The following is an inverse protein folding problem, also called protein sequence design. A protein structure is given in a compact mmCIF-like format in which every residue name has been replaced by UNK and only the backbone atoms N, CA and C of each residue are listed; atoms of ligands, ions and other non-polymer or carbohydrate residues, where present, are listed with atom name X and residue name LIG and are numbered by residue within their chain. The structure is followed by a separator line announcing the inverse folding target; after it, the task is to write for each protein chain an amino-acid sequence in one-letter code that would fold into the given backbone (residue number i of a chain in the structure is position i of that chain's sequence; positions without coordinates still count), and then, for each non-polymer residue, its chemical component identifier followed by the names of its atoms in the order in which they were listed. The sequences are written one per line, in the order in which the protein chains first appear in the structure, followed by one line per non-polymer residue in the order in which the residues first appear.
data_IF_262950187115
#
_entry.id   IF_262950187115
#
_cell.length_a   1.000
_cell.length_b   1.000
_cell.length_c   1.000
_cell.angle_alpha   90.00
_cell.angle_beta   90.00
_cell.angle_gamma   90.00
#
_symmetry.space_group_name_H-M   'P 1'
#
loop_
_entity.id
_entity.type
_entity.pdbx_description
1 polymer ?
#
# COMPACT_ATOMS: atom_id res chain seq x y z
N UNK A 1 -22.35 -5.45 -8.46
CA UNK A 1 -21.58 -5.02 -7.31
C UNK A 1 -21.41 -3.19 -7.56
N UNK A 2 -21.34 -1.99 -6.98
CA UNK A 2 -20.62 -0.74 -7.45
C UNK A 2 -19.39 -1.28 -7.61
N UNK A 3 -18.72 -0.39 -8.44
CA UNK A 3 -17.78 -0.99 -8.77
C UNK A 3 -16.07 -0.15 -7.59
N UNK A 4 -17.08 0.80 -7.31
CA UNK A 4 -16.43 1.57 -6.32
C UNK A 4 -16.80 0.86 -4.60
N UNK A 5 -17.34 0.00 -4.65
CA UNK A 5 -17.09 -0.68 -3.14
C UNK A 5 -16.37 -2.26 -3.45
N UNK A 6 -16.43 -2.66 -4.61
CA UNK A 6 -15.04 -3.76 -4.68
C UNK A 6 -13.57 -3.21 -4.82
N UNK A 7 -13.58 -1.59 -4.99
CA UNK A 7 -12.09 -0.52 -5.34
C UNK A 7 -12.22 -0.56 -3.58
N UNK A 8 -13.07 -0.40 -2.77
CA UNK A 8 -13.14 -0.37 -1.38
C UNK A 8 -12.37 -1.53 -0.61
N UNK A 9 -13.08 -2.19 -1.13
CA UNK A 9 -12.65 -4.02 -0.43
C UNK A 9 -11.20 -4.17 -0.81
N UNK A 10 -11.01 -4.27 -2.13
CA UNK A 10 -9.86 -4.68 -2.18
C UNK A 10 -8.44 -3.61 -1.87
N UNK A 11 -8.77 -2.08 -1.61
CA UNK A 11 -7.66 -1.23 -1.18
C UNK A 11 -7.76 -1.42 0.35
N UNK A 12 -8.41 -1.49 1.04
CA UNK A 12 -8.73 -2.29 2.44
C UNK A 12 -7.75 -3.23 2.71
N UNK A 13 -8.19 -4.44 2.02
CA UNK A 13 -7.19 -5.45 2.15
C UNK A 13 -6.21 -5.56 1.84
N UNK A 14 -5.95 -4.90 0.53
CA UNK A 14 -4.67 -4.95 -0.06
C UNK A 14 -3.85 -3.66 1.02
N UNK A 15 -3.99 -2.79 1.52
CA UNK A 15 -3.56 -2.04 2.65
C UNK A 15 -3.06 -2.56 3.86
N UNK A 16 -4.04 -3.53 4.19
CA UNK A 16 -3.65 -4.73 5.56
C UNK A 16 -2.40 -5.86 5.21
N UNK A 17 -2.92 -6.07 4.04
CA UNK A 17 -1.61 -7.25 4.06
C UNK A 17 -0.67 -5.96 3.67
N UNK A 18 -0.23 -5.02 2.92
CA UNK A 18 0.56 -4.49 2.43
C UNK A 18 1.49 -3.87 4.03
N UNK A 19 0.47 -3.44 5.19
CA UNK A 19 1.13 -2.63 6.19
C UNK A 19 1.58 -4.19 7.10
N UNK A 20 0.88 -5.30 7.15
CA UNK A 20 1.61 -6.65 7.61
C UNK A 20 2.67 -7.03 7.12
N UNK A 21 3.21 -6.78 6.00
CA UNK A 21 4.48 -7.06 5.24
C UNK A 21 5.35 -5.85 5.57
N UNK A 22 5.20 -4.84 5.38
CA UNK A 22 5.90 -3.89 5.63
C UNK A 22 6.63 -3.52 7.26
N UNK A 23 5.38 -4.10 8.71
CA UNK A 23 5.55 -4.06 9.81
C UNK A 23 6.31 -5.21 10.03
N UNK A 24 6.59 -6.30 9.21
CA UNK A 24 7.17 -7.74 9.41
C UNK A 24 8.65 -7.74 9.24
N UNK A 25 8.82 -6.98 8.08
CA UNK A 25 10.06 -5.98 7.48
C UNK A 25 10.81 -5.47 8.15
N UNK A 26 9.72 -4.69 9.09
CA UNK A 26 10.42 -3.27 10.02
C UNK A 26 10.57 -4.14 10.95
N UNK A 27 10.29 -5.17 11.44
CA UNK A 27 11.04 -5.48 13.00
C UNK A 27 12.59 -6.20 12.56
N UNK A 28 12.84 -6.44 11.32
CA UNK A 28 14.01 -6.73 11.01
C UNK A 28 14.58 -5.41 10.53
N UNK A 29 14.43 -4.66 9.62
CA UNK A 29 14.95 -3.52 9.50
C UNK A 29 15.51 -2.54 10.46
N UNK A 30 14.82 -2.68 12.28
CA UNK A 30 14.65 -2.06 12.93
C UNK A 30 16.21 -2.55 13.76
N UNK A 31 16.80 -3.52 13.39
CA UNK A 31 17.86 -4.60 13.87
C UNK A 31 19.00 -3.71 12.92
N UNK A 32 18.75 -3.21 12.19
CA UNK A 32 19.81 -2.41 10.84
C UNK A 32 20.29 -1.28 11.41
N UNK A 33 21.16 -0.44 11.06
CA UNK A 33 21.87 0.85 10.97
C UNK A 33 20.99 2.46 10.74
N UNK A 34 20.43 2.99 11.60
CA UNK A 34 19.66 3.79 11.27
C UNK A 34 19.51 4.38 9.66
N UNK A 35 20.72 4.78 9.12
CA UNK A 35 20.86 5.41 7.70
C UNK A 35 20.25 4.61 6.78
N UNK A 36 19.65 3.09 7.14
CA UNK A 36 18.79 2.21 6.11
C UNK A 36 17.93 2.31 6.94
N UNK A 37 17.34 2.45 7.89
CA UNK A 37 16.02 2.59 8.23
C UNK A 37 15.37 3.78 7.44
N UNK A 38 15.66 5.17 7.43
CA UNK A 38 15.35 6.33 6.87
C UNK A 38 15.09 5.75 5.68
N UNK A 39 15.52 4.93 4.50
CA UNK A 39 15.37 4.98 3.12
C UNK A 39 14.17 3.85 2.54
N UNK A 40 14.55 2.92 3.89
CA UNK A 40 13.24 1.95 4.08
C UNK A 40 11.71 2.17 4.21
N UNK A 41 11.65 3.32 5.10
CA UNK A 41 10.33 3.76 5.67
C UNK A 41 9.93 5.28 4.82
N UNK A 42 10.75 5.36 4.15
CA UNK A 42 10.64 6.49 3.03
C UNK A 42 9.92 5.53 1.84
N UNK A 43 11.02 4.63 1.28
CA UNK A 43 10.28 3.87 0.24
C UNK A 43 9.07 3.38 0.51
N UNK A 44 9.08 2.55 1.65
CA UNK A 44 7.39 1.98 2.12
C UNK A 44 6.17 2.59 1.89
N UNK A 45 6.50 3.88 2.97
CA UNK A 45 5.51 4.81 2.56
C UNK A 45 5.15 5.42 1.07
N UNK A 46 6.17 5.71 0.63
CA UNK A 46 5.52 5.96 -1.42
C UNK A 46 5.09 5.06 -1.96
N UNK A 47 5.78 3.43 -1.75
CA UNK A 47 5.41 2.38 -3.01
C UNK A 47 4.16 2.32 -2.74
N UNK A 48 2.97 2.71 -1.35
CA UNK A 48 1.87 1.89 -1.38
C UNK A 48 0.59 3.00 -2.14
N UNK A 49 1.39 4.46 -2.87
CA UNK A 49 0.51 5.48 -3.69
C UNK A 49 0.32 4.93 -4.73
N UNK A 50 1.15 4.08 -5.38
CA UNK A 50 1.11 3.09 -7.02
C UNK A 50 0.01 2.48 -7.00
N UNK A 51 -0.01 1.26 -6.29
CA UNK A 51 -1.48 0.71 -5.98
C UNK A 51 -2.72 1.33 -5.65
N UNK A 52 -2.97 2.25 -4.78
CA UNK A 52 -4.14 3.16 -4.52
C UNK A 52 -5.04 4.14 -5.53
N UNK A 53 -3.39 4.43 -6.35
CA UNK A 53 -4.28 5.51 -7.68
C UNK A 53 -4.19 4.70 -8.20
N UNK A 54 -3.85 3.03 -8.95
CA UNK A 54 -4.35 2.54 -9.87
C UNK A 54 -5.65 1.98 -9.43
N UNK A 55 -6.04 2.00 -8.26
CA UNK A 55 -7.18 1.61 -8.24
C UNK A 55 -8.03 2.24 -7.95
N UNK A 56 -8.25 3.26 -7.52
CA UNK A 56 -9.12 4.81 -8.06
C UNK A 56 -9.45 5.31 -9.33
N UNK A 57 -8.18 5.16 -10.09
CA UNK A 57 -8.68 5.17 -11.63
C UNK A 57 -9.71 4.05 -12.18
N UNK A 58 -9.21 2.72 -11.90
CA UNK A 58 -10.06 2.14 -11.93
C UNK A 58 -11.51 2.11 -11.60
N UNK A 59 -11.57 2.45 -10.30
CA UNK A 59 -13.10 2.75 -9.71
C UNK A 59 -13.68 3.54 -10.34
N UNK A 60 -13.06 4.24 -10.89
CA UNK A 60 -13.77 5.90 -11.83
C UNK A 60 -14.20 5.80 -13.13
N UNK A 61 -13.67 4.44 -13.83
CA UNK A 61 -13.64 4.25 -14.93
C UNK A 61 -15.21 4.12 -14.84
N UNK A 62 -16.19 4.97 -15.45
CA UNK A 62 -17.48 4.83 -16.14
C UNK A 62 -17.59 3.95 -17.36
N UNK A 63 -18.32 2.68 -17.46
CA UNK A 63 -18.98 1.91 -18.56
C UNK A 63 -19.50 3.28 -19.55
N UNK A 64 -18.50 2.99 -21.19
CA UNK A 64 -19.33 3.62 -21.97
C UNK A 64 -20.87 3.03 -22.39
#
# INVERSE_FOLDING_TARGET
MSRILIACLAGFFGLLAYLAVVLWAGDHVQQWHWALQVPFYLAAGFAWVFPVRSLMFWAARRPR
#
